data_IF_113304413502
#
_entry.id   IF_113304413502
#
_cell.length_a   1.000
_cell.length_b   1.000
_cell.length_c   1.000
_cell.angle_alpha   90.00
_cell.angle_beta   90.00
_cell.angle_gamma   90.00
#
_symmetry.space_group_name_H-M   'P 1'
#
loop_
_entity.id
_entity.type
_entity.pdbx_description
1 polymer ?
#
# COMPACT_ATOMS: atom_id res chain seq x y z
N UNK A 1 -17.42 -26.97 17.12
CA UNK A 1 -18.40 -25.63 17.50
C UNK A 1 -19.37 -26.15 16.11
N UNK A 2 -21.15 -25.81 16.78
CA UNK A 2 -21.85 -25.44 15.35
C UNK A 2 -22.92 -24.01 16.34
N UNK A 3 -22.92 -23.57 15.55
CA UNK A 3 -23.70 -22.22 15.95
C UNK A 3 -25.09 -22.41 15.87
N UNK A 4 -25.89 -23.34 15.34
CA UNK A 4 -27.31 -23.36 14.92
C UNK A 4 -27.40 -25.06 16.46
N UNK A 5 -26.98 -25.52 16.59
CA UNK A 5 -27.32 -26.74 16.79
C UNK A 5 -26.61 -27.21 18.66
N UNK A 6 -25.33 -26.46 18.77
CA UNK A 6 -24.47 -26.34 19.46
C UNK A 6 -24.99 -26.00 21.08
N UNK A 7 -24.68 -26.31 21.79
CA UNK A 7 -24.87 -26.36 23.67
C UNK A 7 -23.86 -25.88 24.02
N UNK A 8 -23.68 -24.84 25.09
CA UNK A 8 -22.72 -24.32 25.88
C UNK A 8 -22.67 -24.89 27.46
N UNK A 9 -22.39 -26.26 27.34
CA UNK A 9 -22.37 -27.26 28.76
C UNK A 9 -20.97 -27.96 28.67
N UNK A 10 -20.54 -27.93 30.09
CA UNK A 10 -18.84 -28.12 30.05
C UNK A 10 -18.63 -29.83 29.93
N UNK A 11 -19.78 -30.26 29.86
CA UNK A 11 -19.73 -31.84 29.35
C UNK A 11 -20.25 -32.26 27.84
N UNK A 12 -20.01 -30.94 27.17
CA UNK A 12 -20.20 -30.94 25.67
C UNK A 12 -19.21 -31.16 24.75
N UNK A 13 -19.04 -30.16 23.73
CA UNK A 13 -17.69 -30.07 23.12
C UNK A 13 -17.08 -30.85 22.45
N UNK A 14 -16.41 -32.39 22.93
CA UNK A 14 -15.77 -33.07 22.65
C UNK A 14 -16.00 -34.19 21.37
N UNK A 15 -16.93 -34.25 20.74
CA UNK A 15 -17.41 -34.49 19.68
C UNK A 15 -17.95 -33.83 18.86
N UNK A 16 -18.44 -34.37 17.47
CA UNK A 16 -19.35 -33.87 16.39
C UNK A 16 -21.20 -33.78 16.83
N UNK A 17 -21.17 -34.86 17.22
CA UNK A 17 -22.35 -35.25 17.84
C UNK A 17 -22.69 -34.10 18.67
N UNK A 18 -21.74 -33.77 19.87
CA UNK A 18 -22.28 -32.83 20.29
C UNK A 18 -21.80 -31.69 20.95
N UNK A 19 -21.82 -31.00 19.84
CA UNK A 19 -20.62 -29.72 19.63
C UNK A 19 -21.22 -28.03 20.94
N UNK A 20 -20.24 -27.66 21.56
CA UNK A 20 -20.47 -26.21 21.68
C UNK A 20 -20.76 -25.33 20.89
N UNK A 21 -21.71 -24.11 21.59
CA UNK A 21 -22.53 -23.50 20.73
C UNK A 21 -21.78 -22.17 20.06
N UNK A 22 -21.24 -21.76 21.16
CA UNK A 22 -20.63 -20.47 20.80
C UNK A 22 -18.99 -20.92 20.61
N UNK A 23 -17.71 -19.75 20.19
CA UNK A 23 -16.49 -20.00 20.11
C UNK A 23 -16.25 -19.31 21.69
N UNK A 24 -16.35 -17.98 21.61
CA UNK A 24 -16.23 -18.03 23.45
C UNK A 24 -16.35 -18.72 24.58
N UNK A 25 -17.68 -19.92 24.33
CA UNK A 25 -17.16 -20.59 25.22
C UNK A 25 -16.29 -22.08 25.47
N UNK A 26 -16.08 -22.05 23.67
CA UNK A 26 -15.15 -22.65 23.79
C UNK A 26 -13.91 -22.30 24.05
N UNK A 27 -13.60 -21.50 24.12
CA UNK A 27 -11.76 -20.67 24.51
C UNK A 27 -12.09 -20.37 25.94
N UNK A 28 -13.32 -20.86 26.84
CA UNK A 28 -13.08 -21.15 28.31
C UNK A 28 -12.58 -22.24 28.41
N UNK A 29 -12.89 -23.40 27.78
CA UNK A 29 -12.28 -24.68 27.63
C UNK A 29 -11.00 -24.73 27.46
N UNK A 30 -10.30 -23.97 26.48
CA UNK A 30 -9.24 -24.72 25.40
C UNK A 30 -8.22 -24.68 26.23
N UNK A 31 -7.09 -25.10 25.92
CA UNK A 31 -5.97 -24.93 26.64
C UNK A 31 -5.01 -24.93 25.07
N UNK A 32 -3.45 -23.99 25.15
CA UNK A 32 -2.81 -24.44 24.31
C UNK A 32 -2.77 -25.65 23.16
N UNK A 33 -2.77 -25.44 21.90
CA UNK A 33 -2.92 -26.41 21.11
C UNK A 33 -3.94 -26.74 21.16
N UNK A 34 -5.11 -26.27 21.60
CA UNK A 34 -6.22 -26.88 20.66
C UNK A 34 -6.85 -26.72 19.86
N UNK A 35 -7.65 -27.10 18.69
CA UNK A 35 -7.95 -26.90 17.93
C UNK A 35 -9.81 -26.45 17.94
N UNK A 36 -10.40 -25.13 17.69
CA UNK A 36 -11.83 -25.02 17.68
C UNK A 36 -11.90 -25.28 16.27
N UNK A 37 -12.20 -26.65 16.07
CA UNK A 37 -13.62 -26.99 14.91
C UNK A 37 -14.28 -26.01 14.74
N UNK A 38 -15.07 -25.10 13.47
CA UNK A 38 -15.99 -24.68 13.58
C UNK A 38 -16.41 -25.58 12.24
N UNK A 39 -18.16 -25.50 12.47
CA UNK A 39 -18.92 -25.96 10.89
C UNK A 39 -19.73 -24.87 10.53
N UNK A 40 -19.99 -25.07 9.17
CA UNK A 40 -20.67 -24.07 8.67
C UNK A 40 -22.12 -23.47 9.29
N UNK A 41 -22.29 -22.16 9.65
CA UNK A 41 -22.87 -21.53 10.26
C UNK A 41 -22.46 -20.04 10.47
N UNK A 42 -23.19 -18.85 10.83
CA UNK A 42 -23.10 -17.61 10.89
C UNK A 42 -22.30 -17.40 12.61
N UNK A 43 -21.38 -16.81 13.04
CA UNK A 43 -21.15 -16.94 14.44
C UNK A 43 -21.25 -15.26 15.27
N UNK A 44 -22.24 -14.87 15.37
CA UNK A 44 -22.97 -13.86 15.35
C UNK A 44 -23.40 -13.17 17.39
N UNK A 45 -23.53 -14.40 17.97
CA UNK A 45 -23.83 -14.52 19.01
C UNK A 45 -23.00 -14.82 20.15
N UNK A 46 -21.56 -14.25 19.70
CA UNK A 46 -20.27 -14.34 20.76
C UNK A 46 -20.10 -13.46 21.72
N UNK A 47 -19.31 -13.69 22.47
CA UNK A 47 -18.85 -12.28 23.46
C UNK A 47 -17.62 -11.89 22.74
N UNK A 48 -17.72 -10.18 21.93
CA UNK A 48 -16.65 -9.91 21.52
C UNK A 48 -16.02 -8.65 22.42
N UNK A 49 -14.41 -8.49 22.04
CA UNK A 49 -13.79 -9.26 20.78
C UNK A 49 -13.31 -10.34 21.63
N UNK A 50 -13.45 -11.67 20.24
CA UNK A 50 -12.90 -12.89 20.54
C UNK A 50 -11.22 -13.11 20.68
N UNK A 51 -11.33 -13.27 22.32
CA UNK A 51 -9.86 -13.24 22.65
C UNK A 51 -9.27 -14.69 21.92
N UNK A 52 -8.75 -15.05 21.11
CA UNK A 52 -7.79 -15.96 20.40
C UNK A 52 -6.91 -16.64 21.03
N UNK A 53 -6.88 -17.33 22.29
CA UNK A 53 -5.34 -17.36 23.25
C UNK A 53 -4.30 -18.07 22.70
N UNK A 54 -3.24 -17.90 23.03
CA UNK A 54 -2.46 -18.63 22.76
C UNK A 54 -2.08 -19.78 22.43
N UNK A 55 -1.48 -19.88 21.27
CA UNK A 55 -1.26 -21.52 20.54
C UNK A 55 -2.50 -22.47 20.33
N UNK A 56 -4.14 -21.87 20.07
CA UNK A 56 -4.96 -22.14 20.13
C UNK A 56 -5.24 -21.62 18.73
N UNK A 57 -5.65 -22.94 17.62
CA UNK A 57 -6.31 -23.00 16.20
C UNK A 57 -7.79 -22.53 16.11
N UNK A 58 -8.30 -21.73 15.53
CA UNK A 58 -9.85 -21.79 14.98
C UNK A 58 -9.78 -21.70 13.74
N UNK A 59 -10.34 -23.08 13.50
CA UNK A 59 -10.69 -23.56 12.16
C UNK A 59 -11.89 -23.60 11.93
N UNK A 60 -12.08 -23.05 10.18
CA UNK A 60 -13.35 -23.67 9.31
C UNK A 60 -12.78 -24.90 8.46
N UNK A 61 -13.31 -23.80 7.29
CA UNK A 61 -12.90 -24.83 5.91
C UNK A 61 -11.91 -23.91 4.88
N UNK A 62 -10.57 -24.45 4.98
CA UNK A 62 -9.65 -23.84 4.18
C UNK A 62 -9.98 -24.20 2.83
N UNK A 63 -10.59 -25.02 2.08
CA UNK A 63 -10.75 -25.25 0.91
C UNK A 63 -11.62 -23.95 -0.39
N UNK A 64 -12.55 -23.89 1.39
CA UNK A 64 -13.28 -22.41 0.40
C UNK A 64 -13.18 -21.59 0.93
N UNK A 65 -11.70 -21.04 1.93
CA UNK A 65 -11.64 -19.83 2.34
C UNK A 65 -12.55 -19.59 3.48
N UNK A 66 -13.19 -20.18 4.00
CA UNK A 66 -14.44 -20.00 4.89
C UNK A 66 -15.51 -19.92 4.63
N UNK A 67 -15.73 -19.76 2.96
CA UNK A 67 -17.09 -19.29 2.53
C UNK A 67 -18.50 -19.45 3.41
N UNK A 68 -18.72 -20.24 4.22
CA UNK A 68 -19.93 -20.65 5.11
C UNK A 68 -19.49 -20.95 6.55
N UNK A 69 -18.43 -20.80 6.92
CA UNK A 69 -18.18 -20.12 8.28
C UNK A 69 -18.13 -18.50 8.60
N UNK A 70 -18.86 -17.84 9.18
CA UNK A 70 -19.02 -16.67 9.18
C UNK A 70 -18.92 -16.41 10.58
N UNK A 71 -17.61 -15.05 11.21
CA UNK A 71 -17.77 -14.57 12.43
C UNK A 71 -17.80 -12.95 11.89
N UNK A 72 -18.92 -12.54 12.56
CA UNK A 72 -19.42 -11.58 12.20
C UNK A 72 -20.19 -10.45 13.22
N UNK A 73 -19.47 -9.67 13.99
CA UNK A 73 -19.70 -8.67 14.85
C UNK A 73 -18.49 -8.02 15.33
N UNK A 74 -18.43 -7.44 16.48
CA UNK A 74 -17.50 -6.62 17.11
C UNK A 74 -17.44 -6.22 18.08
N UNK A 75 -16.50 -5.96 19.24
CA UNK A 75 -16.68 -5.48 20.89
C UNK A 75 -15.00 -4.43 20.90
N UNK A 76 -15.89 -3.81 21.91
CA UNK A 76 -14.74 -2.80 22.13
C UNK A 76 -13.47 -3.14 22.93
N UNK A 77 -12.35 -3.06 22.43
CA UNK A 77 -10.94 -3.30 22.87
C UNK A 77 -9.72 -2.16 23.30
N UNK A 78 -9.27 -2.36 24.86
CA UNK A 78 -8.72 -1.06 24.86
C UNK A 78 -7.29 -1.26 24.81
N UNK A 79 -6.97 -0.41 23.04
CA UNK A 79 -5.63 -1.33 23.30
C UNK A 79 -4.15 -0.53 23.55
N UNK A 80 -3.46 -1.19 24.10
CA UNK A 80 -2.75 -0.59 24.86
C UNK A 80 -1.74 0.50 23.31
N UNK A 81 -1.54 0.22 21.98
CA UNK A 81 -0.74 1.24 21.53
C UNK A 81 -2.07 2.18 20.35
N UNK A 82 -3.57 1.58 20.64
CA UNK A 82 -4.08 2.69 20.00
C UNK A 82 -5.81 2.91 20.48
N UNK A 83 -5.77 3.03 21.61
CA UNK A 83 -7.18 3.22 22.90
C UNK A 83 -8.09 2.41 22.12
N UNK A 84 -9.63 2.59 22.41
CA UNK A 84 -10.39 2.33 22.29
C UNK A 84 -10.52 1.73 20.97
N UNK A 85 -10.82 0.31 20.41
CA UNK A 85 -10.97 0.13 19.04
C UNK A 85 -12.31 -0.72 19.21
N UNK A 86 -12.79 -1.17 18.10
CA UNK A 86 -13.94 -1.88 17.89
C UNK A 86 -13.44 -3.02 17.07
N UNK A 87 -13.15 -4.46 17.36
CA UNK A 87 -12.47 -5.43 17.20
C UNK A 87 -13.31 -7.07 17.09
N UNK A 88 -13.57 -7.64 16.09
CA UNK A 88 -13.55 -9.17 15.88
C UNK A 88 -13.23 -9.79 16.82
N UNK A 89 -11.46 -10.01 15.95
CA UNK A 89 -10.95 -11.40 17.20
C UNK A 89 -9.76 -10.65 17.45
N UNK A 90 -9.08 -10.68 18.34
CA UNK A 90 -8.12 -10.31 18.89
C UNK A 90 -6.99 -11.81 19.01
N UNK A 91 -5.78 -11.73 18.01
CA UNK A 91 -4.90 -12.93 17.93
C UNK A 91 -3.92 -12.88 18.99
N UNK A 92 -3.96 -13.78 19.59
CA UNK A 92 -3.01 -13.88 20.59
C UNK A 92 -1.62 -13.98 20.19
N UNK A 93 -0.36 -14.55 21.12
CA UNK A 93 0.86 -15.27 20.32
C UNK A 93 0.58 -16.70 19.86
N UNK A 94 1.34 -16.97 18.67
CA UNK A 94 1.16 -18.53 18.38
C UNK A 94 -0.14 -19.16 17.99
N UNK A 95 -1.44 -18.34 18.14
CA UNK A 95 -2.49 -18.44 17.65
C UNK A 95 -2.53 -18.50 15.91
N UNK A 96 -3.72 -19.50 15.48
CA UNK A 96 -3.99 -19.67 14.43
C UNK A 96 -5.44 -19.75 13.86
N UNK A 97 -5.48 -18.50 12.80
CA UNK A 97 -7.07 -19.06 11.88
C UNK A 97 -6.89 -19.11 10.81
N UNK A 98 -7.82 -19.85 10.78
CA UNK A 98 -7.71 -20.72 9.48
C UNK A 98 -9.34 -21.03 8.58
N UNK A 99 -9.53 -20.64 7.28
CA UNK A 99 -10.81 -21.42 7.06
C UNK A 99 -11.93 -20.45 7.12
N UNK A 100 -11.87 -19.95 7.82
CA UNK A 100 -13.06 -18.31 7.89
C UNK A 100 -13.16 -17.34 7.34
N UNK A 101 -14.50 -16.21 7.45
CA UNK A 101 -15.21 -15.69 6.88
C UNK A 101 -14.74 -14.38 8.13
N UNK A 102 -14.51 -13.49 8.20
CA UNK A 102 -14.74 -12.35 9.36
C UNK A 102 -15.07 -11.25 8.76
N UNK A 103 -16.16 -10.78 9.59
CA UNK A 103 -16.58 -9.29 9.21
C UNK A 103 -17.21 -8.24 10.53
N UNK A 104 -16.73 -7.12 10.05
CA UNK A 104 -17.22 -6.18 11.37
C UNK A 104 -17.46 -5.00 10.65
N UNK A 105 -19.26 -4.67 10.81
CA UNK A 105 -19.07 -3.84 10.17
C UNK A 105 -19.51 -2.88 11.19
N UNK A 106 -19.42 -2.78 12.31
CA UNK A 106 -19.48 -1.78 13.59
C UNK A 106 -18.80 -0.63 13.07
N UNK A 107 -18.77 0.90 13.76
CA UNK A 107 -18.35 1.98 13.29
C UNK A 107 -16.80 1.51 13.51
N UNK A 108 -15.86 1.84 13.13
CA UNK A 108 -14.65 1.61 12.94
C UNK A 108 -14.08 0.08 13.23
N UNK A 109 -14.91 -1.18 12.93
CA UNK A 109 -14.94 -2.27 12.75
C UNK A 109 -13.36 -2.82 12.13
N UNK A 110 -12.40 -3.22 12.69
CA UNK A 110 -12.04 -4.24 12.33
C UNK A 110 -12.02 -5.76 12.70
N UNK A 111 -11.68 -6.48 11.68
CA UNK A 111 -11.71 -8.20 11.45
C UNK A 111 -10.52 -8.67 12.44
N UNK A 112 -9.42 -8.46 12.08
CA UNK A 112 -8.13 -9.45 13.25
C UNK A 112 -7.37 -8.08 13.48
N UNK A 113 -6.88 -8.13 15.21
CA UNK A 113 -6.03 -7.13 15.70
C UNK A 113 -5.05 -7.64 16.05
N UNK A 114 -3.93 -7.61 16.04
CA UNK A 114 -2.44 -8.29 16.08
C UNK A 114 -1.78 -7.18 16.56
N UNK A 115 -1.53 -7.51 18.10
CA UNK A 115 -0.47 -6.42 18.67
C UNK A 115 0.57 -6.86 19.27
N UNK A 116 1.81 -6.75 18.76
CA UNK A 116 2.63 -7.64 20.31
C UNK A 116 2.73 -8.75 19.63
N UNK A 117 2.40 -9.70 18.81
CA UNK A 117 2.00 -11.00 18.82
C UNK A 117 2.13 -11.60 16.98
N UNK A 118 2.48 -12.82 17.25
CA UNK A 118 2.74 -13.40 15.81
C UNK A 118 1.77 -14.66 14.89
N UNK A 119 0.41 -14.51 15.08
CA UNK A 119 -0.37 -15.52 14.41
C UNK A 119 -0.52 -15.65 13.17
N UNK A 120 -0.71 -17.05 12.89
CA UNK A 120 -0.86 -17.72 11.60
C UNK A 120 -2.27 -16.88 11.21
N UNK A 121 -2.35 -16.70 9.85
CA UNK A 121 -3.87 -16.26 9.36
C UNK A 121 -3.14 -16.65 7.98
N UNK A 122 -4.55 -17.77 7.64
CA UNK A 122 -4.46 -18.59 6.60
C UNK A 122 -5.69 -19.00 5.78
N UNK A 123 -5.76 -18.82 4.78
CA UNK A 123 -7.08 -19.43 3.66
C UNK A 123 -8.61 -19.06 4.51
N UNK A 124 -8.50 -18.00 4.83
CA UNK A 124 -9.63 -16.86 4.77
C UNK A 124 -10.12 -16.11 4.38
N UNK A 125 -10.96 -15.74 4.26
CA UNK A 125 -11.98 -14.03 3.92
C UNK A 125 -11.97 -13.30 4.93
N UNK A 126 -11.45 -11.83 4.15
CA UNK A 126 -11.82 -10.85 5.46
C UNK A 126 -12.71 -9.83 4.28
N UNK A 127 -13.62 -9.71 4.60
CA UNK A 127 -14.82 -8.83 3.75
C UNK A 127 -15.41 -7.94 4.79
N UNK A 128 -16.15 -6.85 4.34
CA UNK A 128 -16.89 -6.00 4.65
C UNK A 128 -16.79 -5.40 6.27
N UNK A 129 -15.42 -5.71 6.43
CA UNK A 129 -15.38 -4.78 7.61
C UNK A 129 -15.02 -3.10 7.46
N UNK A 130 -15.72 -2.17 8.18
CA UNK A 130 -15.94 -1.08 8.10
C UNK A 130 -14.85 0.22 8.37
N UNK A 131 -13.45 -0.86 8.77
CA UNK A 131 -12.06 -0.23 9.04
C UNK A 131 -10.88 -1.39 8.32
N UNK A 132 -10.54 -1.97 8.57
CA UNK A 132 -9.70 -2.96 8.24
C UNK A 132 -10.64 -4.39 8.45
N UNK A 133 -9.46 -5.53 7.68
CA UNK A 133 -9.45 -6.74 7.23
C UNK A 133 -8.89 -7.30 8.85
N UNK A 134 -7.53 -6.77 8.61
CA UNK A 134 -6.25 -7.29 9.89
C UNK A 134 -5.82 -6.05 9.77
N UNK A 135 -5.56 -5.57 11.43
CA UNK A 135 -4.69 -4.42 11.86
C UNK A 135 -3.46 -5.40 12.59
N UNK A 136 -1.80 -4.36 12.00
CA UNK A 136 -0.99 -5.23 12.79
C UNK A 136 -0.42 -4.24 13.75
N UNK A 137 -0.07 -4.17 14.69
CA UNK A 137 0.50 -2.83 15.53
C UNK A 137 1.51 -3.29 16.53
N UNK A 138 2.21 -2.39 16.79
CA UNK A 138 3.39 -2.50 18.30
C UNK A 138 3.93 -4.03 18.06
N UNK A 139 5.05 -3.27 17.24
CA UNK A 139 5.99 -4.61 16.63
C UNK A 139 5.13 -6.14 16.71
N UNK A 140 4.49 -6.50 16.12
CA UNK A 140 3.57 -7.66 15.48
C UNK A 140 3.90 -8.15 14.43
N UNK A 141 4.28 -9.39 14.42
CA UNK A 141 4.77 -10.21 13.36
C UNK A 141 3.87 -11.68 12.78
N UNK A 142 2.97 -11.38 12.40
CA UNK A 142 1.96 -12.24 12.13
C UNK A 142 2.65 -12.73 10.33
N UNK A 143 2.17 -14.26 9.94
CA UNK A 143 2.51 -15.01 8.94
C UNK A 143 0.43 -14.61 8.61
N UNK A 144 0.56 -14.21 7.89
CA UNK A 144 -1.01 -13.66 6.41
C UNK A 144 -0.51 -14.41 4.98
N UNK A 145 -0.96 -15.75 4.91
CA UNK A 145 -0.98 -16.40 3.44
C UNK A 145 -2.22 -16.73 2.83
N UNK A 146 -2.35 -17.11 1.51
CA UNK A 146 -3.38 -17.70 1.19
C UNK A 146 -5.25 -16.85 1.19
N UNK A 147 -5.00 -15.68 1.70
CA UNK A 147 -6.27 -14.93 2.45
C UNK A 147 -7.09 -14.23 1.27
N UNK A 148 -8.20 -14.14 1.16
CA UNK A 148 -8.97 -13.09 0.14
C UNK A 148 -9.52 -11.96 1.54
N UNK A 149 -9.09 -10.93 0.72
CA UNK A 149 -9.79 -9.32 1.33
C UNK A 149 -10.40 -8.39 0.64
N UNK A 150 -11.63 -8.47 0.79
CA UNK A 150 -12.56 -7.64 -0.09
C UNK A 150 -13.58 -6.83 0.24
N UNK A 151 -14.19 -5.92 -0.45
CA UNK A 151 -15.12 -4.88 0.05
C UNK A 151 -14.87 -4.38 1.63
N UNK A 152 -13.39 -4.49 1.96
CA UNK A 152 -13.10 -3.43 3.37
C UNK A 152 -13.08 -1.95 3.48
N UNK A 153 -13.83 -1.09 3.69
CA UNK A 153 -14.24 0.47 3.56
C UNK A 153 -13.00 0.88 3.61
N UNK A 154 -12.08 0.50 4.64
CA UNK A 154 -10.87 1.32 4.93
C UNK A 154 -9.59 0.93 4.32
N UNK A 155 -9.26 -0.62 4.63
CA UNK A 155 -8.13 -1.15 3.92
C UNK A 155 -8.31 -2.62 4.47
N UNK A 156 -7.62 -3.22 3.20
CA UNK A 156 -7.36 -4.50 3.09
C UNK A 156 -7.04 -5.24 4.67
N UNK A 157 -5.33 -4.66 4.66
CA UNK A 157 -4.27 -4.93 5.51
C UNK A 157 -3.49 -3.13 5.62
N UNK A 158 -3.64 -3.19 7.20
CA UNK A 158 -2.45 -2.08 7.80
C UNK A 158 -1.72 -2.83 8.81
N UNK A 159 -0.68 -2.48 8.43
CA UNK A 159 0.90 -2.58 9.06
C UNK A 159 1.35 -1.27 9.78
N UNK A 160 1.29 -1.30 11.09
CA UNK A 160 1.99 0.04 11.92
C UNK A 160 2.78 -0.46 12.96
N UNK A 161 3.40 1.03 13.69
CA UNK A 161 4.07 1.19 14.67
C UNK A 161 5.33 -0.15 14.90
N UNK A 162 6.51 -0.25 13.92
CA UNK A 162 7.50 -1.03 14.07
C UNK A 162 7.14 -2.29 13.77
N UNK A 163 5.88 -2.53 13.39
CA UNK A 163 5.23 -4.10 13.34
C UNK A 163 6.10 -4.55 11.66
N UNK A 164 6.33 -5.82 11.55
CA UNK A 164 6.79 -6.80 10.92
C UNK A 164 5.30 -7.65 9.75
N UNK A 165 5.95 -8.94 9.73
CA UNK A 165 4.47 -9.43 9.31
C UNK A 165 5.54 -10.30 7.66
N UNK A 166 4.85 -11.66 7.62
CA UNK A 166 5.19 -12.31 6.09
C UNK A 166 3.65 -12.08 5.59
N UNK A 167 3.76 -11.53 4.91
CA UNK A 167 2.58 -11.04 3.81
C UNK A 167 2.49 -11.57 2.54
N UNK A 168 1.77 -13.56 2.39
CA UNK A 168 2.02 -13.79 0.78
C UNK A 168 0.80 -14.62 0.21
N UNK A 169 1.12 -14.42 -0.95
CA UNK A 169 -0.45 -15.43 -2.07
C UNK A 169 -1.76 -14.37 -1.53
N UNK A 170 -1.86 -13.65 -0.81
CA UNK A 170 -3.28 -12.88 -1.08
C UNK A 170 -3.88 -12.45 -1.93
N UNK A 171 -5.30 -12.24 -1.97
CA UNK A 171 -5.82 -11.65 -2.86
C UNK A 171 -6.29 -10.59 -1.88
N UNK A 172 -6.11 -9.22 -2.45
CA UNK A 172 -6.70 -7.73 -1.76
C UNK A 172 -7.56 -7.03 -2.85
N UNK A 173 -8.40 -6.93 -3.19
CA UNK A 173 -9.24 -6.48 -3.64
C UNK A 173 -10.44 -5.13 -2.68
N UNK A 174 -11.13 -4.23 -3.71
CA UNK A 174 -12.45 -3.27 -3.71
C UNK A 174 -12.17 -2.90 -2.26
N UNK A 175 -10.89 -2.27 -1.52
CA UNK A 175 -10.61 -1.59 -0.58
C UNK A 175 -10.58 0.13 -0.77
N UNK A 176 -10.82 0.37 0.06
CA UNK A 176 -10.04 2.11 -0.13
C UNK A 176 -8.53 1.78 -0.10
N UNK A 177 -7.67 1.15 0.80
CA UNK A 177 -6.30 0.82 0.57
C UNK A 177 -6.30 -0.79 0.38
N UNK A 178 -5.62 -1.29 -0.40
CA UNK A 178 -5.37 -2.64 -0.42
C UNK A 178 -4.31 -2.83 1.13
N UNK A 179 -3.04 -2.53 1.35
CA UNK A 179 -2.16 -2.33 1.80
C UNK A 179 -1.95 -1.03 2.83
N UNK A 180 -2.58 -0.61 3.88
CA UNK A 180 -1.06 0.37 4.32
C UNK A 180 -0.31 0.25 5.44
N UNK A 181 0.99 0.73 4.98
CA UNK A 181 2.32 0.42 5.81
C UNK A 181 2.30 2.01 6.61
N UNK A 182 3.00 1.88 7.80
CA UNK A 182 3.28 3.28 8.13
C UNK A 182 4.66 2.79 9.49
N UNK A 183 4.68 4.03 10.02
CA UNK A 183 5.87 4.25 10.75
C UNK A 183 7.13 3.48 10.20
N UNK A 184 8.10 2.98 11.56
CA UNK A 184 8.73 2.22 11.44
C UNK A 184 8.85 0.59 10.85
N UNK A 185 8.03 0.48 10.33
CA UNK A 185 7.47 -1.19 9.69
C UNK A 185 7.63 -1.44 8.96
N UNK A 186 8.27 -3.03 9.02
CA UNK A 186 9.11 -3.52 7.89
C UNK A 186 8.41 -5.06 7.55
N UNK A 187 8.02 -5.07 7.13
CA UNK A 187 6.73 -6.18 6.61
C UNK A 187 7.41 -6.90 5.35
N UNK A 188 7.60 -8.17 5.12
CA UNK A 188 7.74 -8.44 3.74
C UNK A 188 6.48 -9.03 2.86
N UNK A 189 6.65 -8.46 1.96
CA UNK A 189 5.27 -8.83 0.81
C UNK A 189 5.92 -9.77 -0.44
N UNK A 190 5.08 -10.47 -0.40
CA UNK A 190 5.01 -11.86 -1.59
C UNK A 190 4.13 -12.64 -2.33
N UNK A 191 3.95 -12.45 -3.38
CA UNK A 191 3.02 -12.91 -4.26
C UNK A 191 2.15 -12.15 -4.06
N UNK A 192 1.23 -11.11 -3.61
CA UNK A 192 -0.27 -10.90 -3.53
C UNK A 192 -0.16 -10.24 -4.80
N UNK A 193 -1.62 -10.12 -4.73
CA UNK A 193 -2.54 -10.06 -5.76
C UNK A 193 -3.67 -8.82 -5.48
N UNK A 194 -3.03 -7.50 -5.64
CA UNK A 194 -3.76 -5.74 -5.24
C UNK A 194 -3.80 -5.49 -5.97
N UNK A 195 -5.80 -5.84 -6.34
CA UNK A 195 -6.55 -4.63 -7.38
C UNK A 195 -7.61 -3.99 -7.22
N UNK A 196 -8.01 -3.50 -7.96
CA UNK A 196 -9.84 -3.28 -7.81
C UNK A 196 -9.54 -2.50 -6.56
N UNK A 197 -8.41 -1.90 -5.60
CA UNK A 197 -8.42 -0.95 -4.88
C UNK A 197 -8.86 0.30 -5.08
N UNK A 198 -8.94 1.54 -4.05
CA UNK A 198 -8.81 3.02 -4.43
C UNK A 198 -7.42 3.16 -4.48
N UNK A 199 -6.17 2.82 -3.96
CA UNK A 199 -4.97 2.93 -4.03
C UNK A 199 -4.15 1.25 -3.83
N UNK A 200 -3.47 0.83 -4.43
CA UNK A 200 -3.31 -0.28 -4.22
C UNK A 200 -2.07 -0.81 -2.47
N UNK A 201 -1.13 0.04 -2.38
CA UNK A 201 0.19 0.33 -1.59
C UNK A 201 0.35 1.43 -0.67
N UNK A 202 0.24 1.59 0.12
CA UNK A 202 0.45 3.33 0.82
C UNK A 202 1.72 3.41 1.89
N UNK A 203 2.35 3.57 1.33
CA UNK A 203 3.62 3.26 2.35
C UNK A 203 4.07 4.83 2.93
N UNK A 204 4.39 5.47 4.23
CA UNK A 204 4.74 6.32 4.71
C UNK A 204 5.07 6.60 5.97
N UNK A 205 5.49 7.34 6.39
CA UNK A 205 6.75 7.98 7.78
C UNK A 205 8.05 7.66 7.40
N UNK A 206 8.60 6.15 7.69
CA UNK A 206 9.59 5.58 7.71
C UNK A 206 9.61 4.42 7.86
N UNK A 207 8.42 3.95 6.66
CA UNK A 207 8.17 2.39 6.39
C UNK A 207 9.45 1.82 5.45
N UNK A 208 9.82 0.65 5.77
CA UNK A 208 11.04 -0.13 4.89
C UNK A 208 10.50 -1.89 3.95
N UNK A 209 9.14 -1.30 3.45
CA UNK A 209 8.56 -2.98 3.42
C UNK A 209 9.25 -3.52 2.33
N UNK A 210 9.56 -4.55 1.95
CA UNK A 210 10.39 -5.44 1.52
C UNK A 210 8.83 -6.28 0.21
N UNK A 211 9.22 -5.82 -0.66
CA UNK A 211 8.64 -6.39 -2.24
C UNK A 211 8.80 -6.86 -3.38
N UNK A 212 8.21 -8.36 -3.35
CA UNK A 212 8.96 -9.39 -4.36
C UNK A 212 7.58 -10.06 -4.92
N UNK A 213 7.82 -10.00 -6.31
CA UNK A 213 6.97 -10.75 -7.29
C UNK A 213 5.23 -10.57 -6.84
N UNK A 214 5.16 -9.45 -6.47
CA UNK A 214 3.54 -8.61 -6.27
C UNK A 214 2.53 -8.43 -7.50
N UNK A 215 1.43 -8.62 -7.45
CA UNK A 215 1.03 -7.78 -9.02
C UNK A 215 0.39 -6.97 -8.49
N UNK A 216 0.43 -5.44 -8.57
CA UNK A 216 -0.23 -4.48 -8.30
C UNK A 216 -0.88 -3.68 -9.41
N UNK A 217 -1.97 -3.97 -9.65
CA UNK A 217 -2.63 -3.25 -11.15
C UNK A 217 -4.35 -3.16 -10.87
N UNK A 218 -4.83 -2.40 -12.15
CA UNK A 218 -6.14 -1.59 -12.00
C UNK A 218 -6.91 -1.74 -10.54
N UNK A 219 -6.13 -0.67 -10.20
CA UNK A 219 -6.41 0.18 -8.64
C UNK A 219 -6.96 1.52 -9.11
N UNK A 220 -8.44 2.08 -8.76
CA UNK A 220 -8.72 3.32 -9.16
C UNK A 220 -7.81 3.96 -9.20
N UNK A 221 -7.16 4.18 -8.21
CA UNK A 221 -5.99 5.70 -8.41
C UNK A 221 -4.79 5.80 -8.51
N UNK A 222 -3.99 5.03 -7.26
CA UNK A 222 -1.92 5.21 -7.38
C UNK A 222 -2.34 3.23 -6.79
N UNK A 223 -1.09 2.81 -7.69
CA UNK A 223 -0.80 1.68 -7.64
C UNK A 223 0.35 1.74 -6.13
N UNK A 224 1.69 2.28 -6.12
CA UNK A 224 2.17 2.23 -4.94
C UNK A 224 2.50 3.95 -4.66
N UNK A 225 2.01 4.12 -3.21
CA UNK A 225 2.75 5.48 -2.62
C UNK A 225 3.28 5.85 -1.86
N UNK A 226 4.35 6.68 -2.29
CA UNK A 226 5.70 6.15 -1.27
C UNK A 226 5.47 7.76 -0.52
N UNK A 227 5.46 8.15 0.29
CA UNK A 227 5.23 9.64 1.27
C UNK A 227 6.09 9.43 2.37
N UNK A 228 6.69 10.74 2.94
CA UNK A 228 7.53 11.42 3.78
C UNK A 228 8.86 10.55 4.06
N UNK A 229 9.50 10.05 4.75
CA UNK A 229 10.74 9.22 4.85
C UNK A 229 10.51 8.19 4.69
N UNK A 230 9.79 7.22 3.87
CA UNK A 230 9.51 6.37 3.65
C UNK A 230 10.15 5.81 2.49
N UNK A 231 10.83 4.19 2.73
CA UNK A 231 12.17 3.68 1.31
C UNK A 231 11.63 2.55 1.73
N UNK A 232 10.40 1.47 0.56
CA UNK A 232 10.38 0.65 0.40
C UNK A 232 11.30 -0.20 -0.39
N UNK A 233 12.11 -1.02 -0.59
CA UNK A 233 12.69 -2.28 -1.42
C UNK A 233 11.98 -2.57 -2.61
N UNK A 234 11.82 -1.93 -3.90
CA UNK A 234 10.68 -2.38 -4.62
C UNK A 234 11.49 -4.16 -5.84
N UNK A 235 12.89 -3.52 -5.03
CA UNK A 235 14.09 -4.32 -6.15
C UNK A 235 15.44 -3.79 -6.13
N UNK A 236 16.51 -4.55 -5.92
CA UNK A 236 17.48 -3.92 -6.12
C UNK A 236 18.63 -5.05 -7.08
N UNK A 237 19.65 -4.91 -7.09
CA UNK A 237 20.31 -5.22 -8.53
C UNK A 237 20.82 -6.61 -8.04
N UNK A 238 20.69 -7.33 -6.90
CA UNK A 238 21.41 -8.46 -6.17
C UNK A 238 19.98 -8.77 -5.68
N UNK A 239 19.09 -7.99 -5.53
CA UNK A 239 17.71 -9.23 -4.97
C UNK A 239 16.85 -8.26 -6.22
N UNK A 240 16.30 -8.44 -7.75
CA UNK A 240 15.58 -8.14 -8.65
C UNK A 240 14.24 -8.47 -7.57
N UNK A 241 13.59 -7.58 -7.72
CA UNK A 241 11.93 -7.53 -7.91
C UNK A 241 10.77 -8.24 -7.75
N UNK A 242 10.65 -8.49 -9.17
CA UNK A 242 9.90 -9.40 -9.84
C UNK A 242 8.02 -8.94 -9.94
N UNK A 243 8.05 -7.80 -9.35
CA UNK A 243 6.79 -7.12 -9.15
C UNK A 243 6.17 -6.74 -10.06
N UNK A 244 5.05 -6.34 -10.67
CA UNK A 244 3.90 -6.16 -12.15
C UNK A 244 3.28 -5.11 -11.23
N UNK A 245 3.65 -4.00 -12.15
CA UNK A 245 2.98 -2.74 -11.43
C UNK A 245 2.07 -1.98 -12.71
N UNK A 246 1.08 -2.03 -13.03
CA UNK A 246 0.98 -1.89 -14.50
C UNK A 246 -1.06 -1.39 -14.24
N UNK A 247 -1.21 -0.58 -15.23
CA UNK A 247 -2.98 0.22 -15.45
C UNK A 247 -3.65 0.85 -14.08
N UNK A 248 -2.90 1.25 -13.13
CA UNK A 248 -3.75 1.97 -12.22
C UNK A 248 -4.07 3.20 -12.63
N UNK A 249 -5.03 3.86 -12.23
CA UNK A 249 -5.46 4.80 -12.86
C UNK A 249 -4.58 6.06 -12.98
N UNK A 250 -3.85 6.72 -11.86
CA UNK A 250 -3.27 8.00 -11.99
C UNK A 250 -1.68 8.01 -12.14
N UNK A 251 -1.62 6.58 -11.34
CA UNK A 251 -0.11 6.49 -11.37
C UNK A 251 -0.23 4.83 -10.97
N UNK A 252 1.03 3.86 -11.25
CA UNK A 252 1.73 3.18 -10.99
C UNK A 252 2.69 2.61 -10.15
N UNK A 253 3.44 4.33 -9.89
CA UNK A 253 3.89 4.52 -8.25
C UNK A 253 4.20 5.97 -8.70
N UNK A 254 3.63 6.82 -7.07
CA UNK A 254 3.72 7.56 -6.69
C UNK A 254 4.64 7.98 -5.37
N UNK A 255 5.92 8.22 -6.13
CA UNK A 255 7.02 9.12 -4.87
C UNK A 255 7.12 10.19 -4.68
N UNK A 256 6.33 10.38 -3.53
CA UNK A 256 6.77 12.17 -3.26
C UNK A 256 7.32 12.23 -1.54
N UNK A 257 8.28 11.10 -1.22
CA UNK A 257 9.26 10.64 -0.43
C UNK A 257 10.50 11.74 0.09
N UNK A 258 10.49 12.10 1.01
CA UNK A 258 11.45 13.73 1.05
C UNK A 258 13.14 13.16 1.65
N UNK A 259 13.03 11.90 1.49
CA UNK A 259 14.26 11.15 1.37
C UNK A 259 15.86 11.86 0.80
N UNK A 260 15.33 12.75 -0.53
CA UNK A 260 16.43 12.83 -1.26
C UNK A 260 16.76 11.55 -2.04
N UNK A 261 16.56 10.10 -1.84
CA UNK A 261 17.16 8.79 -2.03
C UNK A 261 16.32 8.68 -3.51
N UNK A 262 16.24 8.32 -4.61
CA UNK A 262 15.02 7.43 -5.36
C UNK A 262 15.09 6.19 -4.81
N UNK A 263 13.55 5.71 -5.06
CA UNK A 263 13.47 4.22 -4.69
C UNK A 263 13.51 3.44 -5.91
N UNK A 264 14.34 2.51 -5.29
CA UNK A 264 15.09 1.06 -6.20
C UNK A 264 14.06 0.27 -6.31
N UNK A 265 13.66 0.18 -8.12
CA UNK A 265 12.54 -0.59 -8.66
C UNK A 265 12.86 -1.76 -9.64
N UNK A 266 14.20 -2.24 -9.66
CA UNK A 266 15.53 -2.84 -10.09
C UNK A 266 14.39 -4.28 -10.92
N UNK A 267 13.98 -4.75 -12.17
CA UNK A 267 13.75 -6.42 -12.26
C UNK A 267 12.51 -6.27 -11.95
N UNK A 268 11.80 -5.65 -11.96
CA UNK A 268 10.29 -5.25 -11.99
C UNK A 268 9.83 -4.51 -13.40
N UNK A 269 8.38 -5.61 -13.84
CA UNK A 269 7.61 -5.02 -15.16
C UNK A 269 6.50 -3.67 -14.48
N UNK A 270 7.57 -2.57 -14.68
CA UNK A 270 6.59 -0.93 -14.64
C UNK A 270 6.17 -0.28 -16.21
N UNK A 271 4.93 -0.14 -15.88
CA UNK A 271 5.08 0.93 -16.88
C UNK A 271 5.54 2.36 -16.43
N UNK A 272 6.53 2.90 -17.22
CA UNK A 272 7.07 4.05 -16.63
C UNK A 272 6.47 5.50 -17.17
N UNK A 273 5.49 5.47 -17.79
CA UNK A 273 4.52 6.34 -18.17
C UNK A 273 3.65 7.06 -16.59
N UNK A 274 3.53 5.80 -16.14
CA UNK A 274 2.61 5.84 -14.65
C UNK A 274 3.46 6.33 -13.35
N UNK A 275 4.97 6.94 -13.82
CA UNK A 275 5.63 6.89 -12.47
C UNK A 275 5.76 8.47 -12.03
N UNK A 276 5.29 8.69 -11.11
CA UNK A 276 5.32 10.02 -10.67
C UNK A 276 6.25 10.40 -9.45
N UNK A 277 7.11 11.25 -9.59
CA UNK A 277 8.73 11.41 -8.72
C UNK A 277 9.60 10.32 -8.96
N UNK A 278 10.51 10.04 -7.73
CA UNK A 278 11.66 9.88 -8.92
C UNK A 278 12.06 8.03 -8.39
N UNK A 279 11.97 7.43 -9.34
CA UNK A 279 12.47 6.21 -8.96
C UNK A 279 13.79 5.73 -9.94
N UNK A 280 14.56 4.87 -9.26
CA UNK A 280 15.37 4.24 -10.19
C UNK A 280 14.91 2.73 -11.12
N UNK A 281 14.77 2.41 -12.31
CA UNK A 281 15.26 1.56 -12.59
C UNK A 281 15.20 0.46 -14.03
N UNK A 282 16.53 -0.02 -13.79
CA UNK A 282 16.78 -1.20 -14.22
C UNK A 282 18.23 -0.26 -14.73
N UNK A 283 18.74 0.30 -13.23
CA UNK A 283 19.55 1.46 -13.53
C UNK A 283 19.57 2.83 -14.10
N UNK A 284 18.51 3.22 -14.30
CA UNK A 284 18.30 4.19 -15.03
C UNK A 284 16.96 5.08 -13.78
N UNK A 285 17.82 6.57 -13.52
CA UNK A 285 16.60 7.25 -12.57
C UNK A 285 15.45 7.83 -13.73
N UNK A 286 13.98 7.47 -13.28
CA UNK A 286 12.99 7.83 -13.84
C UNK A 286 12.72 8.98 -12.55
N UNK A 287 13.14 10.80 -13.40
CA UNK A 287 12.14 11.80 -12.64
C UNK A 287 10.99 12.03 -13.34
N UNK A 288 9.53 11.34 -12.83
CA UNK A 288 8.99 11.47 -12.98
C UNK A 288 8.72 13.49 -12.70
N UNK A 289 8.88 14.35 -13.71
CA UNK A 289 7.77 15.67 -13.49
C UNK A 289 6.93 15.51 -15.03
N UNK A 290 6.11 15.98 -13.63
CA UNK A 290 4.74 15.87 -14.61
C UNK A 290 4.49 15.36 -16.23
N UNK A 291 3.54 14.56 -16.40
CA UNK A 291 2.59 14.46 -17.57
C UNK A 291 3.45 14.92 -18.74
N UNK A 292 4.25 13.93 -19.45
CA UNK A 292 4.85 14.22 -20.82
C UNK A 292 3.64 15.18 -21.67
N UNK A 293 4.39 16.40 -22.38
CA UNK A 293 3.25 17.16 -23.28
C UNK A 293 3.26 16.38 -24.26
N UNK A 294 2.25 15.56 -25.10
CA UNK A 294 1.82 15.48 -26.14
C UNK A 294 2.46 15.59 -27.17
N UNK A 295 3.11 15.27 -28.21
CA UNK A 295 3.47 15.97 -29.27
C UNK A 295 2.68 17.33 -30.14
N UNK A 296 0.87 16.38 -29.58
CA UNK A 296 -0.18 17.33 -29.98
C UNK A 296 -0.57 18.14 -28.73
N UNK A 297 -0.18 18.55 -27.97
CA UNK A 297 -0.48 19.19 -27.05
C UNK A 297 -0.57 20.87 -27.76
N UNK A 298 -1.63 21.04 -27.37
CA UNK A 298 -1.92 23.11 -28.23
C UNK A 298 -1.28 23.57 -27.37
N UNK A 299 -1.12 24.09 -26.15
CA UNK A 299 0.37 24.86 -25.85
C UNK A 299 1.96 24.69 -25.89
N UNK A 300 2.00 23.45 -26.39
CA UNK A 300 3.07 23.28 -27.50
C UNK A 300 3.00 23.77 -28.94
N UNK A 301 2.03 23.67 -29.52
CA UNK A 301 1.81 24.11 -30.61
C UNK A 301 2.05 25.62 -30.34
N UNK A 302 1.75 26.33 -29.55
CA UNK A 302 1.84 27.63 -29.43
C UNK A 302 3.81 28.23 -28.94
N UNK A 303 3.79 27.36 -28.38
CA UNK A 303 5.60 27.42 -28.43
C UNK A 303 5.78 27.44 -29.69
N UNK A 304 5.88 26.32 -30.69
CA UNK A 304 6.51 26.11 -31.87
C UNK A 304 5.95 27.07 -33.07
N UNK A 305 5.19 27.49 -33.32
CA UNK A 305 4.34 28.79 -33.82
C UNK A 305 4.91 30.47 -33.74
N UNK A 306 5.37 30.45 -31.64
CA UNK A 306 5.48 31.51 -31.85
C UNK A 306 7.18 32.12 -32.02
N UNK A 307 7.94 30.50 -31.88
CA UNK A 307 9.31 30.75 -31.59
C UNK A 307 9.76 30.28 -33.05
N UNK A 308 9.14 30.51 -33.89
CA UNK A 308 9.61 29.85 -35.25
C UNK A 308 10.41 28.76 -35.57
N UNK A 309 10.49 27.61 -34.51
CA UNK A 309 11.48 26.79 -34.52
C UNK A 309 11.22 25.48 -35.53
N UNK A 310 12.64 25.78 -36.41
CA UNK A 310 12.76 24.69 -37.35
C UNK A 310 13.72 23.62 -37.16
N UNK A 311 13.07 22.45 -37.14
CA UNK A 311 13.60 21.11 -36.56
C UNK A 311 15.13 21.46 -37.92
N UNK A 312 16.02 21.61 -37.50
CA UNK A 312 17.21 21.40 -38.03
C UNK A 312 18.28 20.47 -37.32
N UNK A 313 19.01 19.64 -38.37
CA UNK A 313 19.94 18.73 -37.67
C UNK A 313 21.68 19.44 -37.30
N UNK A 314 21.49 18.91 -35.84
CA UNK A 314 22.97 19.85 -35.12
C UNK A 314 23.75 19.67 -35.42
N UNK A 315 24.84 20.58 -36.67
CA UNK A 315 25.98 20.45 -37.50
C UNK A 315 26.92 21.36 -36.09
N UNK A 316 27.95 20.70 -35.14
CA UNK A 316 28.66 21.27 -34.74
C UNK A 316 29.13 22.94 -34.11
N UNK A 317 28.96 23.01 -32.87
CA UNK A 317 29.49 24.15 -32.00
C UNK A 317 28.36 25.61 -31.83
N UNK A 318 28.08 26.11 -30.98
CA UNK A 318 27.76 25.70 -29.57
C UNK A 318 26.43 25.79 -29.71
N UNK A 319 25.38 24.68 -29.62
CA UNK A 319 23.97 25.14 -29.89
C UNK A 319 23.14 24.42 -28.42
N UNK A 320 22.86 24.93 -27.44
CA UNK A 320 22.11 24.45 -26.27
C UNK A 320 21.35 23.54 -26.96
N UNK A 321 20.81 22.10 -26.43
CA UNK A 321 20.36 21.35 -26.72
C UNK A 321 18.83 21.31 -25.75
N UNK A 322 17.79 21.44 -26.49
CA UNK A 322 16.31 21.07 -26.15
C UNK A 322 15.68 19.72 -26.55
N UNK A 323 15.58 18.74 -25.41
CA UNK A 323 14.71 17.55 -26.12
C UNK A 323 12.84 17.74 -25.87
N UNK A 324 12.36 18.12 -26.46
CA UNK A 324 10.85 17.80 -26.25
C UNK A 324 10.07 16.77 -26.87
N UNK A 325 9.54 15.70 -25.82
CA UNK A 325 9.51 14.05 -26.25
C UNK A 325 10.64 13.97 -27.22
N UNK A 326 10.43 13.16 -27.99
CA UNK A 326 11.60 12.30 -28.51
C UNK A 326 12.27 13.52 -29.93
N UNK A 327 12.40 14.71 -29.89
CA UNK A 327 12.64 15.40 -30.79
C UNK A 327 13.64 16.30 -29.98
N UNK A 328 14.76 16.44 -30.42
CA UNK A 328 15.49 17.23 -30.52
C UNK A 328 15.70 18.93 -31.05
N UNK A 329 16.14 20.07 -30.39
CA UNK A 329 15.57 21.38 -30.54
C UNK A 329 17.16 22.00 -30.35
N UNK A 330 17.54 22.56 -31.15
CA UNK A 330 18.87 23.39 -31.14
C UNK A 330 18.93 24.78 -31.22
N UNK A 331 19.58 25.70 -30.22
CA UNK A 331 19.12 27.21 -29.94
C UNK A 331 20.60 27.94 -30.70
N UNK A 332 20.34 28.78 -30.84
CA UNK A 332 21.56 29.87 -30.87
C UNK A 332 21.10 31.22 -31.49
N UNK A 333 21.41 32.38 -30.75
CA UNK A 333 22.63 32.41 -29.44
C UNK A 333 22.04 31.83 -28.34
N UNK A 334 23.33 31.29 -27.23
CA UNK A 334 22.83 31.02 -26.15
C UNK A 334 21.84 32.41 -25.05
N UNK A 335 20.87 32.20 -24.67
CA UNK A 335 20.34 32.87 -23.71
C UNK A 335 20.90 32.52 -22.27
N UNK A 336 21.42 33.41 -21.44
CA UNK A 336 22.11 33.41 -20.59
C UNK A 336 21.17 32.66 -19.31
N UNK A 337 21.16 31.76 -18.69
CA UNK A 337 20.66 30.82 -18.40
C UNK A 337 20.49 30.48 -16.56
N UNK A 338 21.62 31.75 -16.03
CA UNK A 338 22.22 31.10 -15.19
C UNK A 338 20.87 32.47 -14.04
N UNK A 339 20.04 33.01 -14.49
CA UNK A 339 19.09 33.49 -13.36
C UNK A 339 18.02 32.57 -13.29
N UNK A 340 17.52 33.17 -12.05
CA UNK A 340 15.91 32.24 -11.15
C UNK A 340 14.81 32.28 -12.03
N UNK A 341 14.95 33.70 -12.33
CA UNK A 341 13.74 34.59 -13.05
C UNK A 341 13.48 35.24 -14.50
N UNK A 342 12.95 35.18 -15.06
CA UNK A 342 12.93 36.12 -16.56
C UNK A 342 11.54 36.39 -16.56
N UNK A 343 11.99 37.94 -17.37
CA UNK A 343 11.10 39.01 -18.18
C UNK A 343 10.83 38.34 -19.48
N UNK A 344 9.27 37.98 -19.84
CA UNK A 344 9.33 38.06 -21.61
C UNK A 344 8.72 39.56 -21.75
N UNK A 345 9.38 39.73 -23.14
CA UNK A 345 9.18 41.30 -23.99
C UNK A 345 7.82 40.15 -24.99
N UNK A 346 6.85 40.45 -25.13
CA UNK A 346 6.09 40.13 -26.33
C UNK A 346 5.96 40.88 -27.63
N UNK A 347 6.40 42.26 -27.64
CA UNK A 347 7.07 42.76 -28.92
C UNK A 347 8.39 42.29 -29.59
N UNK A 348 9.32 42.34 -28.84
CA UNK A 348 10.81 42.03 -29.63
C UNK A 348 10.65 40.02 -29.19
N UNK A 349 10.22 39.40 -28.48
CA UNK A 349 10.03 37.89 -28.38
C UNK A 349 11.36 37.48 -27.65
N UNK A 350 12.36 38.60 -26.96
CA UNK A 350 13.15 38.10 -26.16
C UNK A 350 12.93 37.87 -24.50
N UNK A 351 13.50 37.25 -24.42
CA UNK A 351 13.74 36.86 -22.49
C UNK A 351 15.33 37.95 -22.19
N UNK A 352 14.37 38.36 -21.00
CA UNK A 352 15.54 39.25 -20.55
C UNK A 352 15.25 38.67 -18.71
N UNK A 353 16.56 38.45 -18.24
CA UNK A 353 16.88 37.99 -16.92
C UNK A 353 16.70 39.02 -16.05
N UNK A 354 15.98 38.38 -14.81
CA UNK A 354 14.99 39.60 -13.81
C UNK A 354 16.55 39.38 -12.41
N UNK A 355 16.88 40.40 -12.46
CA UNK A 355 17.87 40.43 -11.38
C UNK A 355 17.35 40.42 -9.91
N UNK A 356 17.15 38.83 -9.36
CA UNK A 356 16.79 38.50 -7.97
C UNK A 356 17.99 38.47 -7.12
N UNK A 357 18.69 39.84 -6.75
CA UNK A 357 19.43 40.13 -5.62
C UNK A 357 19.72 41.50 -5.60
N UNK A 358 20.67 41.71 -3.88
CA UNK A 358 20.23 43.25 -3.24
C UNK A 358 21.43 44.40 -4.01
N UNK A 359 20.63 45.28 -4.32
CA UNK A 359 21.76 46.22 -5.18
C UNK A 359 22.81 46.84 -4.41
N UNK A 360 23.89 46.79 -5.12
CA UNK A 360 24.93 47.01 -4.56
C UNK A 360 25.00 48.40 -4.01
N UNK A 361 25.28 48.99 -2.86
CA UNK A 361 25.57 50.68 -2.60
C UNK A 361 26.54 51.09 -3.62
N UNK A 362 26.31 52.48 -4.46
CA UNK A 362 27.64 52.95 -4.99
C UNK A 362 28.81 52.96 -4.47
N UNK A 363 30.02 52.66 -4.67
CA UNK A 363 31.20 53.60 -4.24
C UNK A 363 31.15 55.45 -4.56
N UNK A 364 30.84 56.29 -3.33
CA UNK A 364 30.95 57.52 -3.64
C UNK A 364 32.72 57.96 -4.04
N UNK A 365 32.63 58.59 -5.28
CA UNK A 365 33.92 58.67 -5.55
C UNK A 365 34.33 60.50 -4.92
N UNK A 366 35.73 60.26 -4.46
CA UNK A 366 36.32 61.75 -3.37
C UNK A 366 35.73 62.49 -1.93
#
# INVERSE_FOLDING_TARGET
MDPISGVNIVSTGNSVTNPYKTITFALEQAQPGTIIQLAPGSYTNESFPIILKQGITLRGDESTKGKTVVISGGGDYNSRSFARQNVTILAEQDSTINGVTVTNRNARGTGVWVESTNPVIKNSTFAQSLREGIFVTAGGDPTVENNQFTANNGNGISITKSSKGKISNNVIEKSGFGLSINHDSKPVLTKNQITNNRDGIVITDSAQPLLRSNVVKDNERDGIVITLNSSPDLGTRSNPGGNVIVNNGRSNIYNVATTGVAISALGNTIDDSGILGEVEIDGIQITGNRKPVSSDDPNLALLIRKWQLTAVSCSSTPVIVIFIGNKQYCFSPQPDLTAKAYEYNPTTGTLRALRTGPRPTKPGNL
#
